data_IF_395772980069
#
_entry.id   IF_395772980069
#
_cell.length_a   1.000
_cell.length_b   1.000
_cell.length_c   1.000
_cell.angle_alpha   90.00
_cell.angle_beta   90.00
_cell.angle_gamma   90.00
#
_symmetry.space_group_name_H-M   'P 1'
#
loop_
_entity.id
_entity.type
_entity.pdbx_description
1 polymer ?
#
# COMPACT_ATOMS: atom_id res chain seq x y z
N UNK A 1 13.44 26.70 0.55
CA UNK A 1 13.76 26.07 1.78
C UNK A 1 13.17 24.04 1.45
N UNK A 2 13.84 23.44 0.89
CA UNK A 2 13.31 22.36 0.57
C UNK A 2 13.21 21.63 2.17
N UNK A 3 12.35 21.29 2.60
CA UNK A 3 12.27 20.68 4.28
C UNK A 3 12.00 18.99 3.63
N UNK A 4 13.27 18.57 3.80
CA UNK A 4 13.77 17.48 3.67
C UNK A 4 12.29 16.50 5.05
N UNK A 5 11.46 16.81 4.93
CA UNK A 5 10.78 15.73 5.92
C UNK A 5 10.89 14.37 6.39
N UNK A 6 11.54 14.42 7.18
CA UNK A 6 11.40 13.10 7.96
C UNK A 6 10.11 12.49 7.18
N UNK A 7 10.17 11.47 6.56
CA UNK A 7 8.91 10.88 5.85
C UNK A 7 8.50 9.67 7.33
N UNK A 8 7.96 10.19 7.86
CA UNK A 8 6.69 9.68 9.29
C UNK A 8 5.54 8.99 7.91
N UNK A 9 5.18 8.05 9.11
CA UNK A 9 4.14 7.03 8.43
C UNK A 9 2.82 8.10 8.60
N UNK A 10 3.11 8.89 9.69
CA UNK A 10 1.68 9.80 9.59
C UNK A 10 1.65 11.24 8.53
N UNK A 11 2.67 11.25 8.01
CA UNK A 11 3.00 12.32 6.71
C UNK A 11 2.72 11.54 5.42
N UNK A 12 3.12 10.65 5.60
CA UNK A 12 2.53 10.08 4.42
C UNK A 12 1.03 9.48 4.13
N UNK A 13 0.76 9.18 5.36
CA UNK A 13 -0.64 9.07 5.50
C UNK A 13 -1.71 10.38 5.25
N UNK A 14 -1.21 11.53 5.99
CA UNK A 14 -1.81 12.78 5.22
C UNK A 14 -1.42 13.41 3.91
N UNK A 15 -0.42 12.61 3.39
CA UNK A 15 -0.14 13.41 2.19
C UNK A 15 -1.19 12.40 0.97
N UNK A 16 -1.06 11.01 1.45
CA UNK A 16 -2.11 10.34 0.44
C UNK A 16 -3.35 9.96 0.60
N UNK A 17 -4.15 10.98 2.01
CA UNK A 17 -5.03 11.05 2.08
C UNK A 17 -5.35 12.87 1.12
N UNK A 18 -4.50 13.46 1.09
CA UNK A 18 -4.39 14.63 0.43
C UNK A 18 -4.76 14.39 -1.43
N UNK A 19 -4.21 13.19 -1.86
CA UNK A 19 -4.15 12.24 -3.32
C UNK A 19 -5.58 11.71 -3.00
N UNK A 20 -6.29 11.40 -2.58
CA UNK A 20 -7.48 10.93 -2.23
C UNK A 20 -7.15 9.50 -1.94
N UNK A 21 -6.51 8.77 -1.49
CA UNK A 21 -6.59 7.71 -0.64
C UNK A 21 -6.96 7.89 1.08
N UNK A 22 -8.20 8.26 1.18
CA UNK A 22 -8.89 8.28 2.54
C UNK A 22 -9.18 6.91 2.98
N UNK A 23 -9.34 6.30 2.03
CA UNK A 23 -9.86 4.30 2.49
C UNK A 23 -8.88 3.57 3.31
N UNK A 24 -9.20 2.91 4.49
CA UNK A 24 -8.63 1.58 4.59
C UNK A 24 -8.31 0.31 4.32
N UNK A 25 -7.69 -0.08 3.52
CA UNK A 25 -7.80 -1.25 3.16
C UNK A 25 -7.06 -2.29 4.31
N UNK A 26 -8.15 -3.36 4.49
CA UNK A 26 -7.63 -4.89 5.17
C UNK A 26 -7.99 -5.96 4.42
N UNK A 27 -7.22 -7.01 4.93
CA UNK A 27 -6.59 -8.05 3.90
C UNK A 27 -7.39 -9.31 4.64
N UNK A 28 -8.09 -9.61 3.78
CA UNK A 28 -9.53 -10.64 4.10
C UNK A 28 -9.39 -11.76 3.71
N UNK A 29 -10.12 -12.60 3.87
CA UNK A 29 -10.46 -13.87 2.61
C UNK A 29 -10.51 -13.70 1.50
N UNK A 30 -9.87 -14.04 0.29
CA UNK A 30 -10.39 -13.45 -1.00
C UNK A 30 -9.92 -11.92 -1.44
N UNK A 31 -9.10 -11.79 -1.13
CA UNK A 31 -8.93 -9.88 -0.86
C UNK A 31 -8.56 -9.04 -0.08
N UNK A 32 -9.08 -8.24 -0.64
CA UNK A 32 -8.60 -6.47 0.21
C UNK A 32 -10.14 -6.28 0.92
N UNK A 33 -10.46 -5.88 1.88
CA UNK A 33 -11.67 -5.23 2.22
C UNK A 33 -11.67 -3.52 2.74
N UNK A 34 -12.12 -2.91 1.75
CA UNK A 34 -12.57 -1.72 2.37
C UNK A 34 -13.14 -1.28 3.81
N UNK A 35 -12.63 -0.80 4.30
CA UNK A 35 -13.00 -0.27 5.85
C UNK A 35 -14.36 0.34 5.32
N UNK A 36 -14.26 1.93 5.09
CA UNK A 36 -15.21 2.48 4.72
C UNK A 36 -16.54 2.03 4.04
N UNK A 37 -16.29 2.13 2.90
CA UNK A 37 -16.98 1.38 2.08
C UNK A 37 -17.58 0.33 2.49
N UNK A 38 -17.12 -0.85 3.52
CA UNK A 38 -17.21 -2.34 3.74
C UNK A 38 -17.32 -3.13 2.49
N UNK A 39 -16.58 -2.65 0.89
CA UNK A 39 -16.46 -3.56 -0.02
C UNK A 39 -15.54 -4.67 -0.22
N UNK A 40 -15.33 -5.94 -0.45
CA UNK A 40 -13.94 -6.45 -0.68
C UNK A 40 -14.31 -6.48 -2.23
N UNK A 41 -12.88 -6.54 -2.50
CA UNK A 41 -12.00 -6.88 -3.64
C UNK A 41 -11.35 -7.74 -4.01
N UNK A 42 -11.02 -8.14 -5.08
CA UNK A 42 -9.95 -9.42 -5.37
C UNK A 42 -8.67 -8.88 -5.85
N UNK A 43 -7.67 -9.91 -5.74
CA UNK A 43 -6.22 -9.19 -5.98
C UNK A 43 -6.28 -8.83 -7.34
N UNK A 44 -7.37 -9.45 -8.37
CA UNK A 44 -7.16 -8.91 -9.76
C UNK A 44 -7.91 -7.44 -9.79
N UNK A 45 -8.60 -7.13 -9.34
CA UNK A 45 -9.68 -6.02 -9.23
C UNK A 45 -8.78 -4.94 -8.25
N UNK A 46 -7.72 -5.17 -7.62
CA UNK A 46 -6.54 -4.27 -7.00
C UNK A 46 -5.41 -3.84 -7.84
N UNK A 47 -4.93 -2.53 -7.28
CA UNK A 47 -3.72 -2.28 -8.20
C UNK A 47 -2.47 -1.75 -7.21
N UNK A 48 -1.34 -1.95 -6.82
CA UNK A 48 -0.49 -0.89 -5.95
C UNK A 48 -0.11 -0.16 -7.11
N UNK A 49 -0.89 1.41 -6.32
CA UNK A 49 -0.09 2.73 -6.76
C UNK A 49 1.72 3.15 -6.66
N UNK A 50 1.71 2.85 -4.81
CA UNK A 50 2.32 3.00 -4.64
C UNK A 50 2.83 2.35 -3.10
N UNK A 51 3.91 2.41 -2.65
CA UNK A 51 4.32 1.41 -1.31
C UNK A 51 5.77 2.31 -0.53
N UNK A 52 5.28 2.40 0.38
CA UNK A 52 6.33 3.07 1.63
C UNK A 52 6.64 2.57 2.47
N UNK A 53 8.18 1.89 2.79
CA UNK A 53 8.51 0.86 3.84
C UNK A 53 9.10 2.26 4.85
N UNK A 54 8.43 2.33 6.44
CA UNK A 54 9.32 2.81 7.81
C UNK A 54 9.59 1.88 8.57
N UNK A 55 10.43 2.23 8.85
CA UNK A 55 11.79 1.82 9.98
C UNK A 55 11.51 2.36 11.29
N UNK A 56 10.47 1.44 11.99
CA UNK A 56 10.25 2.14 13.37
C UNK A 56 11.43 2.35 13.70
N UNK A 57 11.59 3.69 14.72
CA UNK A 57 12.29 4.38 15.63
C UNK A 57 12.77 3.33 16.81
N UNK A 58 11.88 2.85 17.15
CA UNK A 58 11.57 2.21 18.53
C UNK A 58 12.06 0.47 18.98
N UNK A 59 12.05 -0.05 17.51
CA UNK A 59 12.42 -1.45 17.35
C UNK A 59 12.77 -1.87 16.32
N UNK A 60 13.93 -2.41 16.07
CA UNK A 60 14.05 -3.24 14.25
C UNK A 60 13.33 -4.33 14.01
N UNK A 61 12.56 -4.90 15.30
CA UNK A 61 11.09 -5.59 14.81
C UNK A 61 9.71 -4.79 14.24
N UNK A 62 9.86 -3.20 14.22
CA UNK A 62 9.03 -2.55 14.50
C UNK A 62 8.99 -2.05 12.52
N UNK A 63 9.10 -2.79 11.32
CA UNK A 63 9.18 -2.23 10.31
C UNK A 63 7.38 -1.84 10.00
N UNK A 64 7.24 -0.70 9.28
CA UNK A 64 5.63 -1.29 9.02
C UNK A 64 5.95 -0.73 7.41
N UNK A 65 4.94 -1.33 6.47
CA UNK A 65 4.91 -1.10 5.29
C UNK A 65 3.56 -0.60 5.24
N UNK A 66 3.46 0.76 4.36
CA UNK A 66 2.06 1.63 3.74
C UNK A 66 2.22 1.15 2.58
N UNK A 67 0.87 0.47 1.73
CA UNK A 67 0.96 0.60 0.42
C UNK A 67 -0.42 1.38 0.13
N UNK A 68 -0.48 2.31 -0.91
CA UNK A 68 -1.39 2.88 -1.16
C UNK A 68 -2.03 2.09 -2.75
N UNK A 69 -3.34 1.25 -2.67
CA UNK A 69 -3.87 0.64 -3.38
C UNK A 69 -5.32 1.55 -3.84
N UNK A 70 -5.19 1.14 -5.67
CA UNK A 70 -6.20 1.39 -6.13
C UNK A 70 -7.65 0.37 -6.35
N UNK A 71 -8.33 -0.25 -6.04
CA UNK A 71 -9.36 -0.61 -6.53
C UNK A 71 -10.10 -0.23 -7.44
N UNK A 72 -10.10 -1.33 -8.33
CA UNK A 72 -10.79 -0.64 -10.20
C UNK A 72 -11.10 0.90 -10.04
N UNK A 73 -9.62 1.18 -9.79
CA UNK A 73 -9.51 3.00 -10.19
C UNK A 73 -10.63 4.06 -9.65
N UNK A 74 -11.96 3.02 -8.59
CA UNK A 74 -12.89 3.95 -8.32
C UNK A 74 -12.62 4.19 -6.72
N UNK A 75 -11.97 3.33 -5.96
CA UNK A 75 -11.97 3.21 -4.29
C UNK A 75 -9.92 3.38 -4.45
N UNK A 76 -9.85 4.42 -3.36
CA UNK A 76 -8.62 4.43 -3.19
C UNK A 76 -8.26 4.69 -1.88
N UNK A 77 -7.50 3.73 -1.01
CA UNK A 77 -6.86 3.60 0.02
C UNK A 77 -5.70 3.49 0.41
N UNK A 78 -5.03 2.90 1.60
CA UNK A 78 -4.03 2.57 1.93
C UNK A 78 -4.06 1.53 2.93
N UNK A 79 -3.50 0.24 2.99
CA UNK A 79 -2.61 -0.78 3.22
C UNK A 79 -1.83 -0.87 4.33
N UNK A 80 -1.95 -0.83 5.45
CA UNK A 80 -0.62 -0.84 6.48
C UNK A 80 -0.62 -2.28 6.74
N UNK A 81 0.69 -2.49 6.96
CA UNK A 81 0.99 -3.98 6.91
C UNK A 81 2.22 -4.06 7.74
N UNK A 82 2.41 -4.75 9.13
CA UNK A 82 3.28 -4.56 10.06
C UNK A 82 4.15 -5.41 10.02
N UNK A 83 5.44 -5.64 9.64
CA UNK A 83 6.88 -6.59 9.27
C UNK A 83 6.86 -7.40 10.64
N UNK A 84 7.87 -8.95 10.56
CA UNK A 84 8.29 -9.83 11.93
C UNK A 84 6.40 -10.48 11.77
N UNK A 85 6.80 -10.81 13.15
CA UNK A 85 5.76 -11.43 13.78
C UNK A 85 3.95 -10.96 13.82
N UNK A 86 4.13 -9.86 13.57
CA UNK A 86 2.75 -8.80 13.55
C UNK A 86 2.05 -8.88 12.18
N UNK A 87 2.81 -9.31 11.52
CA UNK A 87 3.10 -9.50 9.77
C UNK A 87 1.68 -10.23 9.74
N UNK A 88 0.73 -9.97 8.94
CA UNK A 88 -0.59 -10.41 8.34
C UNK A 88 -0.12 -11.24 7.21
N UNK A 89 0.16 -13.15 7.21
CA UNK A 89 0.18 -13.56 5.93
C UNK A 89 -0.62 -13.42 5.00
N UNK A 90 -1.79 -12.73 5.32
CA UNK A 90 -2.92 -12.85 4.05
C UNK A 90 -2.43 -11.71 3.61
N UNK A 91 -2.06 -9.95 3.84
CA UNK A 91 -1.70 -9.15 3.46
C UNK A 91 -0.50 -9.52 2.38
N UNK A 92 0.63 -10.15 2.53
CA UNK A 92 1.64 -10.88 1.97
C UNK A 92 0.63 -12.19 0.74
N UNK A 93 -0.19 -12.87 1.07
CA UNK A 93 -0.74 -13.94 0.17
C UNK A 93 -1.50 -13.00 -0.66
N UNK A 94 -2.14 -11.65 -0.32
CA UNK A 94 -2.39 -10.83 -1.24
C UNK A 94 -1.90 -10.07 -2.46
N UNK A 95 -1.25 -9.23 -1.99
CA UNK A 95 -0.01 -8.82 -2.36
C UNK A 95 0.80 -9.68 -3.29
N UNK A 96 0.84 -11.27 -3.38
CA UNK A 96 1.53 -11.90 -4.39
C UNK A 96 0.96 -11.63 -5.72
N UNK A 97 -0.46 -11.46 -5.97
CA UNK A 97 -1.25 -11.54 -6.47
C UNK A 97 -1.99 -10.67 -7.65
N UNK A 98 -1.64 -9.12 -6.73
CA UNK A 98 -1.79 -7.61 -6.66
C UNK A 98 -0.68 -7.15 -7.93
N UNK A 99 -1.73 -6.68 -9.17
CA UNK A 99 -0.84 -5.88 -10.59
C UNK A 99 0.12 -5.04 -9.35
N UNK A 100 1.12 -4.84 -9.32
CA UNK A 100 2.16 -3.47 -9.44
C UNK A 100 2.13 -2.94 -10.37
N UNK A 101 1.53 -1.49 -9.98
CA UNK A 101 1.24 -0.48 -11.09
C UNK A 101 3.05 0.19 -11.51
N UNK A 102 3.81 -0.93 -11.96
CA UNK A 102 5.24 -0.37 -12.99
C UNK A 102 4.66 0.25 -13.64
N UNK A 103 4.76 2.17 -13.80
CA UNK A 103 5.45 2.77 -14.75
C UNK A 103 6.80 2.19 -15.16
N UNK A 104 6.83 1.08 -15.30
CA UNK A 104 8.44 0.74 -16.51
C UNK A 104 7.64 1.60 -17.65
N UNK A 105 8.85 2.03 -18.61
CA UNK A 105 8.82 1.90 -19.70
C UNK A 105 9.76 1.10 -20.24
N UNK A 106 9.09 0.40 -21.03
CA UNK A 106 10.13 -0.86 -21.41
C UNK A 106 11.66 -0.91 -21.93
N UNK A 107 12.52 -1.28 -21.50
CA UNK A 107 13.99 -0.67 -21.94
C UNK A 107 13.34 -1.43 -23.60
N UNK A 108 13.73 -0.49 -24.53
CA UNK A 108 13.58 -0.33 -26.03
C UNK A 108 15.02 -1.06 -26.03
N UNK A 109 15.02 -2.26 -26.87
CA UNK A 109 15.74 -2.95 -28.12
C UNK A 109 15.89 -2.35 -28.55
N UNK A 110 16.99 -2.13 -29.08
CA UNK A 110 18.06 -1.13 -30.10
C UNK A 110 18.73 -2.29 -30.84
N UNK A 111 18.66 -2.88 -31.78
CA UNK A 111 19.50 -3.77 -32.26
C UNK A 111 20.94 -3.58 -32.40
#
# INVERSE_FOLDING_TARGET
>A
MGTTEIETLAGVMDDLARQGFTEHFTAVDGGLRAEESGKTFPASGLAIAEYHRFEGASDPGDMAILYAIEARGEVRGTLADAFGVYADPRVGAVMRDVALRTNSPMPSTAR
#
